data_IF_800366410154
#
_entry.id   IF_800366410154
#
_cell.length_a   1.000
_cell.length_b   1.000
_cell.length_c   1.000
_cell.angle_alpha   90.00
_cell.angle_beta   90.00
_cell.angle_gamma   90.00
#
_symmetry.space_group_name_H-M   'P 1'
#
loop_
_entity.id
_entity.type
_entity.pdbx_description
1 polymer ?
#
# COMPACT_ATOMS: atom_id res chain seq x y z
N UNK A 1 -5.16 -49.77 32.24
CA UNK A 1 -4.36 -49.27 31.20
C UNK A 1 -4.41 -49.67 29.97
N UNK A 2 -4.76 -48.40 28.93
CA UNK A 2 -4.66 -47.30 28.92
C UNK A 2 -5.72 -46.60 28.30
N UNK A 3 -6.32 -45.27 28.35
CA UNK A 3 -5.59 -44.01 28.28
C UNK A 3 -6.51 -43.63 27.34
N UNK A 4 -7.91 -43.14 27.41
CA UNK A 4 -8.24 -42.05 26.46
C UNK A 4 -8.20 -40.95 27.04
N UNK A 5 -7.32 -39.97 26.33
CA UNK A 5 -7.22 -38.54 26.16
C UNK A 5 -7.17 -38.21 24.67
N UNK A 6 -7.46 -38.24 23.89
CA UNK A 6 -7.92 -37.23 22.78
C UNK A 6 -8.15 -35.89 23.35
N UNK A 7 -6.53 -35.62 23.93
CA UNK A 7 -6.29 -33.49 24.10
C UNK A 7 -6.01 -33.54 22.22
N UNK A 8 -6.84 -33.01 21.94
CA UNK A 8 -6.51 -32.20 21.02
C UNK A 8 -6.56 -30.67 21.01
N UNK A 9 -4.95 -30.93 21.39
CA UNK A 9 -4.17 -29.85 21.87
C UNK A 9 -4.35 -28.37 20.64
N UNK A 10 -5.05 -27.00 20.79
CA UNK A 10 -4.75 -26.49 20.23
C UNK A 10 -3.39 -26.41 19.83
N UNK A 11 -3.38 -26.85 18.81
CA UNK A 11 -2.19 -26.37 17.61
C UNK A 11 -1.98 -24.65 18.21
N UNK A 12 -0.54 -24.18 18.31
CA UNK A 12 -0.24 -22.81 18.27
C UNK A 12 -0.66 -22.52 16.93
N UNK A 13 -1.54 -21.92 16.63
CA UNK A 13 -2.14 -21.01 15.62
C UNK A 13 -1.06 -20.06 15.29
N UNK A 14 0.10 -20.13 14.76
CA UNK A 14 1.59 -19.27 14.26
C UNK A 14 1.23 -18.37 14.46
N UNK A 15 0.60 -17.25 15.30
CA UNK A 15 0.05 -15.89 15.92
C UNK A 15 1.11 -14.98 15.40
N UNK A 16 1.14 -14.36 13.97
CA UNK A 16 1.51 -13.11 13.41
C UNK A 16 3.31 -13.93 13.38
N UNK A 17 3.26 -14.97 12.33
CA UNK A 17 4.98 -14.96 11.48
C UNK A 17 5.29 -13.40 10.96
N UNK A 18 6.59 -13.15 11.36
CA UNK A 18 6.74 -12.21 11.19
C UNK A 18 6.43 -11.21 9.34
N UNK A 19 5.85 -10.61 9.67
CA UNK A 19 5.47 -9.94 8.32
C UNK A 19 6.55 -8.95 7.58
N UNK A 20 6.76 -9.22 6.61
CA UNK A 20 8.50 -8.13 6.09
C UNK A 20 7.93 -6.63 6.29
N UNK A 21 6.80 -5.95 5.90
CA UNK A 21 6.58 -4.62 6.02
C UNK A 21 6.49 -4.15 7.04
N UNK A 22 6.65 -4.50 8.41
CA UNK A 22 6.34 -4.55 9.75
C UNK A 22 8.08 -4.16 10.10
N UNK A 23 9.01 -4.24 9.68
CA UNK A 23 10.43 -3.99 9.97
C UNK A 23 11.00 -3.10 8.37
N UNK A 24 10.04 -2.51 7.54
CA UNK A 24 10.81 -1.41 6.47
C UNK A 24 10.59 -0.43 7.34
N UNK A 25 11.98 0.20 7.97
CA UNK A 25 12.32 1.35 8.04
C UNK A 25 12.61 2.43 7.26
N UNK A 26 12.90 2.16 5.92
CA UNK A 26 13.18 2.93 5.03
C UNK A 26 12.85 2.48 3.64
N UNK A 27 11.94 2.82 3.30
CA UNK A 27 10.96 2.54 2.40
C UNK A 27 11.47 3.93 1.07
N UNK A 28 11.38 4.61 1.34
CA UNK A 28 11.96 5.90 0.82
C UNK A 28 13.32 5.54 0.25
N UNK A 29 14.24 4.17 0.41
CA UNK A 29 15.30 4.32 -0.29
C UNK A 29 15.12 3.38 -1.28
N UNK A 30 14.31 2.49 -1.21
CA UNK A 30 13.43 1.42 -2.36
C UNK A 30 12.75 2.68 -3.54
N UNK A 31 12.24 3.90 -2.90
CA UNK A 31 11.30 4.55 -4.10
C UNK A 31 12.11 5.80 -4.00
N UNK A 32 13.06 6.09 -4.95
CA UNK A 32 14.05 7.56 -4.51
C UNK A 32 12.94 8.32 -6.22
N UNK A 33 11.78 8.63 -6.15
CA UNK A 33 11.44 9.46 -6.91
C UNK A 33 9.89 9.98 -5.86
N UNK A 34 9.83 11.01 -5.29
CA UNK A 34 8.84 12.00 -4.87
C UNK A 34 8.14 12.28 -6.00
N UNK A 35 6.70 12.25 -5.77
CA UNK A 35 5.19 12.61 -6.56
C UNK A 35 5.28 13.87 -6.32
N UNK A 36 4.99 14.52 -7.42
CA UNK A 36 4.68 16.03 -8.03
C UNK A 36 3.60 15.82 -8.62
N UNK A 37 2.17 17.09 -8.33
CA UNK A 37 1.56 17.06 -9.69
C UNK A 37 1.84 18.01 -11.03
N UNK A 38 3.04 18.80 -10.61
CA UNK A 38 3.66 19.17 -11.45
C UNK A 38 4.39 18.55 -12.65
N UNK A 39 4.75 17.28 -12.42
CA UNK A 39 6.04 16.30 -12.61
C UNK A 39 5.33 15.13 -13.13
N UNK A 40 5.71 14.55 -14.88
CA UNK A 40 5.14 13.69 -15.87
C UNK A 40 5.49 12.09 -14.96
N UNK A 41 6.54 12.26 -13.94
CA UNK A 41 7.04 11.25 -13.34
C UNK A 41 5.73 9.67 -12.73
N UNK A 42 4.67 9.70 -12.80
CA UNK A 42 4.35 9.23 -12.37
C UNK A 42 3.86 7.75 -12.60
N UNK A 43 4.55 7.59 -13.87
CA UNK A 43 4.26 6.38 -14.28
C UNK A 43 5.25 5.03 -13.69
N UNK A 44 6.74 5.87 -13.76
CA UNK A 44 8.05 5.38 -12.79
C UNK A 44 7.64 5.43 -11.75
N UNK A 45 7.25 6.11 -10.54
CA UNK A 45 6.94 6.56 -9.34
C UNK A 45 6.03 5.34 -9.20
N UNK A 46 4.69 5.36 -9.58
CA UNK A 46 3.85 3.72 -9.26
C UNK A 46 4.13 2.64 -9.38
N UNK A 47 5.13 2.36 -10.60
CA UNK A 47 6.12 1.23 -11.01
C UNK A 47 6.94 0.77 -10.09
N UNK A 48 7.27 1.90 -9.08
CA UNK A 48 8.31 1.38 -7.99
C UNK A 48 7.80 1.07 -6.99
N UNK A 49 6.81 2.06 -6.35
CA UNK A 49 5.87 1.68 -5.60
C UNK A 49 5.39 0.16 -5.25
N UNK A 50 4.74 0.05 -6.59
CA UNK A 50 4.21 -1.68 -6.75
C UNK A 50 5.10 -2.39 -6.53
N UNK A 51 6.59 -2.41 -7.43
CA UNK A 51 7.55 -3.64 -6.76
C UNK A 51 8.06 -3.55 -5.42
N UNK A 52 7.92 -2.05 -4.75
CA UNK A 52 8.32 -1.94 -3.38
C UNK A 52 6.88 -2.95 -2.28
N UNK A 53 6.01 -2.74 -3.07
CA UNK A 53 4.80 -3.59 -2.41
C UNK A 53 4.87 -4.97 -2.35
N UNK A 54 5.11 -5.70 -3.31
CA UNK A 54 5.29 -6.90 -3.73
C UNK A 54 6.18 -7.31 -2.90
N UNK A 55 7.30 -6.73 -3.08
CA UNK A 55 9.08 -7.22 -1.86
C UNK A 55 8.58 -6.91 -0.41
N UNK A 56 7.47 -6.64 0.26
CA UNK A 56 6.82 -6.05 1.21
C UNK A 56 5.68 -6.96 1.69
N UNK A 57 5.14 -7.96 0.53
CA UNK A 57 3.67 -8.61 0.60
C UNK A 57 2.85 -7.52 0.88
N UNK A 58 2.64 -6.24 0.51
CA UNK A 58 1.34 -5.65 0.47
C UNK A 58 0.78 -5.57 -0.60
N UNK A 59 0.75 -6.04 -1.31
CA UNK A 59 0.68 -5.35 -3.20
C UNK A 59 -0.97 -5.73 -2.95
N UNK A 60 -2.19 -6.17 -2.42
CA UNK A 60 -3.42 -6.47 -2.10
C UNK A 60 -3.70 -4.70 -1.23
N UNK A 61 -3.11 -4.29 -0.68
CA UNK A 61 -3.29 -2.88 -0.38
C UNK A 61 -3.21 -1.81 -1.20
N UNK A 62 -2.96 -1.77 -2.47
CA UNK A 62 -2.88 -0.94 -3.25
C UNK A 62 -3.38 -1.93 -4.90
N UNK A 63 -3.78 -2.92 -5.27
CA UNK A 63 -4.26 -3.69 -6.44
C UNK A 63 -5.62 -4.30 -5.80
N UNK A 64 -6.67 -4.27 -6.26
CA UNK A 64 -8.19 -4.86 -6.08
C UNK A 64 -7.93 -6.08 -6.49
N UNK A 65 -6.91 -6.73 -7.99
CA UNK A 65 -7.09 -7.58 -8.19
C UNK A 65 -5.95 -8.86 -6.78
N UNK A 66 -5.81 -8.33 -5.97
CA UNK A 66 -4.83 -8.91 -5.39
C UNK A 66 -5.51 -9.42 -3.67
N UNK A 67 -6.00 -9.99 -3.70
CA UNK A 67 -7.30 -10.53 -2.45
C UNK A 67 -6.62 -10.63 -1.14
N UNK A 68 -7.38 -10.03 0.24
CA UNK A 68 -6.49 -10.13 0.87
C UNK A 68 -6.44 -11.72 1.48
N UNK A 69 -5.87 -12.48 2.31
CA UNK A 69 -5.48 -13.60 2.42
C UNK A 69 -6.74 -14.08 3.46
N UNK A 70 -7.08 -15.22 3.66
CA UNK A 70 -8.49 -15.65 4.27
C UNK A 70 -7.61 -16.22 5.99
N UNK A 71 -6.70 -16.04 6.09
CA UNK A 71 -5.84 -16.41 7.50
C UNK A 71 -5.63 -15.27 8.04
N UNK A 72 -5.62 -13.99 7.34
CA UNK A 72 -5.06 -12.85 7.88
C UNK A 72 -5.81 -12.23 8.67
N UNK A 73 -5.60 -12.22 9.96
CA UNK A 73 -6.35 -11.40 11.20
C UNK A 73 -6.69 -9.95 10.84
N UNK A 74 -7.46 -9.49 11.52
CA UNK A 74 -8.00 -7.61 10.62
C UNK A 74 -7.02 -6.92 11.44
N UNK A 75 -6.70 -6.96 12.87
CA UNK A 75 -5.52 -6.15 13.31
C UNK A 75 -4.25 -6.16 12.96
N UNK A 76 -3.95 -7.09 11.88
CA UNK A 76 -2.45 -7.22 11.04
C UNK A 76 -2.89 -6.15 10.13
N UNK A 77 -4.36 -6.62 9.45
CA UNK A 77 -4.70 -6.38 7.83
C UNK A 77 -4.48 -4.88 8.24
N UNK A 78 -5.02 -4.21 9.16
CA UNK A 78 -5.10 -2.28 9.21
C UNK A 78 -3.77 -2.03 9.65
N UNK A 79 -2.80 -2.87 10.47
CA UNK A 79 -1.54 -2.23 10.80
C UNK A 79 -0.85 -2.56 9.44
N UNK A 80 -1.05 -3.18 8.43
CA UNK A 80 -0.41 -3.09 7.18
C UNK A 80 -0.87 -2.09 6.14
N UNK A 81 -2.48 -1.74 6.04
CA UNK A 81 -2.81 -0.69 5.80
C UNK A 81 -2.33 0.86 5.91
N UNK A 82 -1.70 1.13 7.33
CA UNK A 82 -1.67 1.86 7.67
C UNK A 82 -0.05 2.27 7.33
N UNK A 83 1.25 1.20 7.37
CA UNK A 83 2.06 1.11 6.72
C UNK A 83 2.32 1.73 5.29
N UNK A 84 1.48 1.12 4.59
CA UNK A 84 1.52 1.18 3.18
C UNK A 84 1.04 2.69 3.32
N UNK A 85 -0.58 3.41 3.10
CA UNK A 85 -0.39 4.78 3.37
C UNK A 85 0.36 5.89 3.86
N UNK A 86 1.52 5.27 4.82
CA UNK A 86 2.41 5.62 5.53
C UNK A 86 3.88 6.42 4.68
N UNK A 87 3.86 5.44 3.49
CA UNK A 87 4.61 4.95 2.30
C UNK A 87 4.34 5.97 1.53
N UNK A 88 2.71 5.90 1.26
CA UNK A 88 2.09 6.89 0.20
C UNK A 88 2.07 8.42 0.56
N UNK A 89 2.18 8.52 1.47
CA UNK A 89 2.20 10.23 2.35
C UNK A 89 3.92 10.39 2.48
N UNK A 90 4.78 9.43 2.45
CA UNK A 90 6.04 10.29 2.26
C UNK A 90 7.05 9.69 1.28
N UNK A 91 6.25 9.73 -0.33
CA UNK A 91 6.71 10.00 -1.05
C UNK A 91 6.45 10.35 -2.33
N UNK A 92 5.17 11.24 -1.68
CA UNK A 92 4.78 12.67 -2.33
C UNK A 92 5.20 13.63 -1.99
N UNK A 93 4.98 15.05 -2.34
CA UNK A 93 5.38 16.34 -1.88
C UNK A 93 4.02 16.75 -1.38
N UNK A 94 4.61 17.86 -0.05
CA UNK A 94 3.63 18.32 0.70
C UNK A 94 2.14 18.93 0.18
N UNK A 95 2.46 19.41 -1.01
CA UNK A 95 1.07 19.88 -1.56
C UNK A 95 0.37 19.33 -2.34
N UNK A 96 0.35 17.66 -2.46
CA UNK A 96 -0.15 16.43 -2.84
C UNK A 96 -0.64 15.82 -1.59
N UNK A 97 0.21 15.88 -0.71
CA UNK A 97 0.20 14.89 0.78
C UNK A 97 -1.56 15.70 1.02
N UNK A 98 -1.75 17.74 1.30
CA UNK A 98 -3.01 17.99 1.59
C UNK A 98 -3.96 18.23 1.07
N UNK A 99 -3.47 17.78 -0.35
CA UNK A 99 -5.16 17.09 -1.59
C UNK A 99 -5.29 15.81 -1.28
N UNK A 100 -4.81 14.70 -0.77
CA UNK A 100 -5.32 13.87 -1.01
C UNK A 100 -5.48 12.98 0.85
N UNK A 101 -4.62 13.03 1.84
CA UNK A 101 -4.69 13.08 2.94
C UNK A 101 -6.54 13.37 4.04
N UNK A 102 -6.30 12.26 4.34
CA UNK A 102 -8.27 11.52 4.85
C UNK A 102 -7.82 11.09 5.87
N UNK A 103 -8.80 10.85 7.35
CA UNK A 103 -8.29 9.96 8.50
C UNK A 103 -8.83 8.91 8.31
N UNK A 104 -10.29 8.90 7.52
CA UNK A 104 -10.88 7.18 7.19
C UNK A 104 -10.50 6.81 5.76
N UNK A 105 -9.62 6.57 5.44
CA UNK A 105 -9.13 6.43 4.37
C UNK A 105 -8.43 5.25 4.23
N UNK A 106 -8.19 4.27 3.35
CA UNK A 106 -7.17 2.94 3.22
C UNK A 106 -6.47 2.95 2.02
N UNK A 107 -5.04 2.33 2.28
CA UNK A 107 -3.96 2.61 1.32
C UNK A 107 -4.72 2.74 -0.42
N UNK A 108 -5.24 1.39 -0.59
CA UNK A 108 -6.02 1.48 -1.90
C UNK A 108 -7.10 2.57 -1.76
N UNK A 109 -7.86 3.45 -1.02
CA UNK A 109 -8.36 4.94 -1.60
C UNK A 109 -7.44 6.15 -2.09
N UNK A 110 -6.41 6.14 -0.81
CA UNK A 110 -5.41 7.28 -1.90
C UNK A 110 -4.62 6.84 -3.04
N UNK A 111 -4.35 5.40 -2.80
CA UNK A 111 -3.96 5.13 -4.60
C UNK A 111 -4.50 5.55 -5.94
N UNK A 112 -6.13 5.43 -5.09
CA UNK A 112 -6.75 5.59 -7.01
C UNK A 112 -6.74 6.77 -6.61
N UNK A 113 -6.90 7.81 -5.71
CA UNK A 113 -7.07 9.44 -5.86
C UNK A 113 -5.95 9.96 -6.53
N UNK A 114 -4.80 9.60 -6.03
CA UNK A 114 -3.64 9.66 -6.97
C UNK A 114 -3.90 9.42 -8.48
N UNK A 115 -3.93 8.20 -8.49
CA UNK A 115 -4.35 7.59 -10.17
C UNK A 115 -5.02 8.60 -10.69
N UNK A 116 -6.33 8.72 -10.02
CA UNK A 116 -7.51 9.79 -10.93
C UNK A 116 -6.79 11.15 -11.36
N UNK A 117 -5.95 11.66 -10.30
CA UNK A 117 -5.00 13.01 -10.09
C UNK A 117 -4.26 12.83 -11.18
N UNK A 118 -3.15 12.00 -11.58
CA UNK A 118 -2.32 11.61 -12.91
C UNK A 118 -3.07 11.37 -14.13
N UNK A 119 -4.28 10.97 -14.09
CA UNK A 119 -5.15 9.95 -15.50
C UNK A 119 -6.12 11.89 -15.75
N UNK A 120 -6.40 12.40 -14.99
CA UNK A 120 -7.43 13.59 -15.55
C UNK A 120 -6.35 14.45 -16.34
N UNK A 121 -4.87 14.83 -15.54
CA UNK A 121 -4.21 15.69 -15.96
C UNK A 121 -3.60 15.36 -17.24
N UNK A 122 -3.64 14.03 -17.56
CA UNK A 122 -2.89 13.68 -19.02
C UNK A 122 -3.87 14.31 -19.77
N UNK A 123 -5.48 14.35 -20.11
CA UNK A 123 -6.48 15.14 -20.30
C UNK A 123 -6.52 16.67 -21.01
N UNK A 124 -6.03 17.37 -19.56
CA UNK A 124 -6.00 18.47 -19.68
C UNK A 124 -4.68 18.81 -20.52
N UNK A 125 -3.57 18.31 -20.21
CA UNK A 125 -2.46 18.76 -20.91
C UNK A 125 -2.67 18.61 -22.33
N UNK A 126 -2.98 17.27 -22.71
CA UNK A 126 -3.28 17.10 -24.31
C UNK A 126 -4.15 18.43 -24.53
N UNK A 127 -5.64 18.39 -24.05
CA UNK A 127 -6.28 20.05 -24.91
C UNK A 127 -5.47 21.00 -24.38
N UNK A 128 -4.22 21.35 -23.77
CA UNK A 128 -3.91 22.55 -23.77
C UNK A 128 -2.34 22.82 -24.95
N UNK A 129 -2.33 21.46 -25.29
CA UNK A 129 -0.93 22.03 -26.82
C UNK A 129 -1.48 21.37 -28.23
N UNK A 130 -3.26 21.85 -27.78
CA UNK A 130 -4.01 21.53 -29.21
C UNK A 130 -4.69 22.90 -29.81
N UNK A 131 -4.57 23.97 -29.11
CA UNK A 131 -4.98 25.51 -29.39
C UNK A 131 -3.76 26.35 -29.45
#
# INVERSE_FOLDING_TARGET
MAGSDDSEYPHPTLVNAYHPALNATNVNALIPLTLDVDNVQYSPWATLFRNTAKVYMVLNHIDPKVTKPKDMDDDLWDRLDAIVLQWLYGTILKDLLLKVLDDNTSAMDIWNRLCKIFQDNKGTRVVLLEN
#
